data_IF_083725975876
#
_entry.id   IF_083725975876
#
_cell.length_a   1.000
_cell.length_b   1.000
_cell.length_c   1.000
_cell.angle_alpha   90.00
_cell.angle_beta   90.00
_cell.angle_gamma   90.00
#
_symmetry.space_group_name_H-M   'P 1'
#
loop_
_entity.id
_entity.type
_entity.pdbx_description
1 polymer ?
#
# COMPACT_ATOMS: atom_id res chain seq x y z
N UNK A 1 -19.94 5.83 -9.27
CA UNK A 1 -20.73 4.59 -9.39
C UNK A 1 -22.08 4.17 -9.58
N UNK A 2 -23.22 4.27 -10.65
CA UNK A 2 -24.39 4.45 -9.93
C UNK A 2 -24.70 2.75 -10.49
N UNK A 3 -25.97 2.18 -10.08
CA UNK A 3 -26.68 1.38 -10.43
C UNK A 3 -26.73 0.35 -9.63
N UNK A 4 -25.57 0.41 -8.73
CA UNK A 4 -25.58 -0.76 -7.49
C UNK A 4 -26.56 -1.05 -6.92
N UNK A 5 -26.60 -2.65 -6.42
CA UNK A 5 -28.53 -2.94 -5.70
C UNK A 5 -28.38 -2.46 -4.57
N UNK A 6 -29.82 -2.26 -3.70
CA UNK A 6 -30.08 -1.97 -3.19
C UNK A 6 -30.08 -0.19 -3.10
N UNK A 7 -30.27 0.66 -4.49
CA UNK A 7 -30.24 1.64 -4.81
C UNK A 7 -29.11 2.77 -4.08
N UNK A 8 -27.50 2.08 -4.38
CA UNK A 8 -26.73 2.79 -3.72
C UNK A 8 -25.92 3.07 -5.29
N UNK A 9 -25.15 3.75 -4.43
CA UNK A 9 -24.06 4.88 -5.01
C UNK A 9 -22.87 4.37 -4.48
N UNK A 10 -21.88 4.22 -5.47
CA UNK A 10 -20.17 4.04 -4.77
C UNK A 10 -19.12 5.09 -5.77
N UNK A 11 -18.42 5.40 -4.89
CA UNK A 11 -16.89 6.81 -5.00
C UNK A 11 -15.98 5.91 -5.19
N UNK A 12 -15.07 5.84 -6.06
CA UNK A 12 -13.64 5.33 -6.41
C UNK A 12 -12.74 6.54 -6.62
N UNK A 13 -11.80 6.61 -5.58
CA UNK A 13 -11.03 7.94 -5.24
C UNK A 13 -9.76 7.16 -5.79
N UNK A 14 -9.01 7.48 -6.85
CA UNK A 14 -7.52 7.34 -7.11
C UNK A 14 -6.63 8.29 -6.50
N UNK A 15 -5.69 8.06 -5.86
CA UNK A 15 -4.84 8.14 -4.96
C UNK A 15 -3.26 8.31 -5.31
N UNK A 16 -2.61 8.72 -5.73
CA UNK A 16 -1.25 8.46 -5.78
C UNK A 16 -0.58 7.52 -4.53
N UNK A 17 0.01 6.84 -4.53
CA UNK A 17 1.36 5.73 -3.06
C UNK A 17 1.75 7.23 -2.94
N UNK A 18 2.59 7.72 -3.52
CA UNK A 18 3.79 8.69 -2.77
C UNK A 18 2.78 9.65 -1.97
N UNK A 19 1.61 9.95 -1.53
CA UNK A 19 0.94 10.97 -1.14
C UNK A 19 0.25 10.20 -0.22
N UNK A 20 -0.18 8.87 -0.43
CA UNK A 20 -1.17 8.17 0.96
C UNK A 20 -0.43 6.98 0.52
N UNK A 21 0.23 6.36 1.88
CA UNK A 21 0.00 4.92 2.78
C UNK A 21 -1.23 4.40 2.98
N UNK A 22 -1.43 3.19 3.03
CA UNK A 22 -2.81 2.24 3.32
C UNK A 22 -3.68 2.61 4.97
N UNK A 23 -2.57 2.69 5.75
CA UNK A 23 -2.66 3.52 7.10
C UNK A 23 -3.01 5.05 6.74
N UNK A 24 -2.85 5.95 6.54
CA UNK A 24 -3.12 7.50 6.22
C UNK A 24 -4.14 7.22 5.52
N UNK A 25 -4.34 6.09 4.46
CA UNK A 25 -5.39 6.00 3.49
C UNK A 25 -7.08 5.91 4.21
N UNK A 26 -7.03 5.26 5.12
CA UNK A 26 -8.05 4.89 6.00
C UNK A 26 -7.96 6.10 7.11
N UNK A 27 -7.36 7.12 7.15
CA UNK A 27 -7.54 8.23 8.21
C UNK A 27 -8.03 9.19 7.64
N UNK A 28 -7.61 9.49 6.45
CA UNK A 28 -8.24 10.34 5.33
C UNK A 28 -10.11 10.31 5.06
N UNK A 29 -10.30 8.79 5.06
CA UNK A 29 -11.55 8.39 4.82
C UNK A 29 -12.47 8.62 6.35
N UNK A 30 -12.06 9.02 7.37
CA UNK A 30 -12.13 9.33 8.76
C UNK A 30 -12.47 10.55 8.81
N UNK A 31 -11.76 11.47 8.20
CA UNK A 31 -12.06 12.53 8.14
C UNK A 31 -12.84 13.32 7.07
N UNK A 32 -13.32 12.64 5.85
CA UNK A 32 -14.22 12.53 5.26
C UNK A 32 -15.57 12.42 5.06
N UNK A 33 -15.83 11.32 5.51
CA UNK A 33 -16.58 10.92 5.89
C UNK A 33 -17.19 10.69 7.25
N UNK A 34 -18.14 10.86 7.85
CA UNK A 34 -18.75 10.10 9.62
C UNK A 34 -19.19 8.67 9.54
N UNK A 35 -19.01 7.74 9.90
CA UNK A 35 -19.33 6.94 10.74
C UNK A 35 -21.05 6.23 10.62
N UNK A 36 -21.59 7.06 10.75
CA UNK A 36 -22.94 7.12 10.81
C UNK A 36 -23.73 7.89 9.72
N UNK A 37 -24.92 7.27 9.43
CA UNK A 37 -25.63 8.61 8.35
C UNK A 37 -26.41 9.61 8.89
N UNK A 38 -26.19 9.77 10.37
CA UNK A 38 -26.81 11.08 10.51
C UNK A 38 -26.04 11.54 11.65
N UNK A 39 -25.08 12.14 11.47
CA UNK A 39 -23.52 12.58 12.13
C UNK A 39 -24.39 13.74 12.65
N UNK A 40 -23.94 14.63 14.25
CA UNK A 40 -24.32 15.31 14.80
C UNK A 40 -23.13 16.67 14.08
N UNK A 41 -23.88 18.16 14.09
CA UNK A 41 -23.45 18.88 13.70
C UNK A 41 -21.55 19.18 13.91
N UNK A 42 -20.46 19.27 12.83
CA UNK A 42 -19.66 19.55 13.79
C UNK A 42 -19.54 20.50 14.62
N UNK A 43 -18.18 20.85 15.32
CA UNK A 43 -18.27 21.52 17.20
C UNK A 43 -17.90 23.18 15.60
N UNK A 44 -18.01 24.02 16.17
CA UNK A 44 -17.77 25.49 15.26
C UNK A 44 -16.48 25.41 15.42
N UNK A 45 -15.70 25.66 14.11
CA UNK A 45 -14.21 25.84 13.28
C UNK A 45 -13.89 26.80 14.59
N UNK A 46 -12.91 26.42 15.01
CA UNK A 46 -11.90 27.14 15.78
C UNK A 46 -11.40 28.67 15.00
N UNK A 47 -11.27 29.80 15.35
CA UNK A 47 -10.64 31.14 14.96
C UNK A 47 -9.44 31.18 14.74
N UNK A 48 -8.97 30.28 13.85
CA UNK A 48 -7.16 29.92 13.85
C UNK A 48 -6.42 31.24 13.39
N UNK A 49 -5.54 31.71 13.65
CA UNK A 49 -4.89 32.72 13.73
C UNK A 49 -4.58 32.21 12.34
N UNK A 50 -4.22 33.06 11.32
CA UNK A 50 -3.30 32.94 9.95
C UNK A 50 -2.44 32.37 9.95
N UNK A 51 -1.97 31.65 9.50
CA UNK A 51 -0.77 30.60 9.47
C UNK A 51 0.08 31.83 8.96
N UNK A 52 1.19 32.13 9.71
CA UNK A 52 2.45 33.44 9.56
C UNK A 52 3.08 33.12 8.50
N UNK A 53 2.84 33.84 7.22
CA UNK A 53 3.76 34.18 5.73
C UNK A 53 4.63 34.41 6.41
N UNK A 54 5.75 33.25 5.99
CA UNK A 54 7.20 33.61 6.40
C UNK A 54 7.56 34.53 5.24
N UNK A 55 8.68 36.23 5.90
CA UNK A 55 9.65 37.02 4.87
C UNK A 55 10.82 36.17 4.25
N UNK A 56 10.98 36.62 3.16
CA UNK A 56 12.53 36.36 2.56
C UNK A 56 13.52 35.90 3.14
N UNK A 57 13.65 36.28 4.33
CA UNK A 57 14.63 35.72 5.02
C UNK A 57 14.28 34.21 5.88
N UNK A 58 12.86 34.30 6.12
CA UNK A 58 12.59 33.01 6.95
C UNK A 58 12.89 32.09 6.15
N UNK A 59 12.28 32.38 4.53
CA UNK A 59 11.98 31.27 3.49
C UNK A 59 13.66 31.34 3.04
N UNK A 60 14.43 31.99 3.18
CA UNK A 60 15.81 31.41 3.25
C UNK A 60 16.57 30.61 4.38
N UNK A 61 16.40 30.99 5.35
CA UNK A 61 16.56 30.13 6.62
C UNK A 61 16.16 28.62 6.22
N UNK A 62 14.71 28.82 5.84
CA UNK A 62 13.70 27.25 5.84
C UNK A 62 14.64 26.82 4.49
N UNK A 63 15.16 27.55 3.49
CA UNK A 63 15.69 26.63 2.41
C UNK A 63 17.41 26.40 3.15
N UNK A 64 17.73 26.81 3.62
CA UNK A 64 19.16 26.36 4.18
C UNK A 64 19.42 25.67 4.97
N UNK A 65 17.90 25.12 6.15
CA UNK A 65 17.79 24.58 6.89
C UNK A 65 17.13 23.18 6.50
N UNK A 66 15.96 23.47 5.11
CA UNK A 66 16.02 22.48 4.68
C UNK A 66 17.07 21.18 3.86
N UNK A 67 18.22 22.37 2.87
CA UNK A 67 18.84 21.99 3.00
C UNK A 67 20.01 21.05 3.23
N UNK A 68 20.68 22.13 4.56
CA UNK A 68 21.18 21.12 5.65
C UNK A 68 20.61 19.79 6.39
N UNK A 69 19.19 19.72 6.32
CA UNK A 69 18.53 18.67 6.87
C UNK A 69 18.81 17.71 5.59
N UNK A 70 18.69 17.73 4.33
CA UNK A 70 18.76 16.87 3.19
C UNK A 70 20.08 16.39 2.94
N UNK A 71 21.41 17.47 3.05
CA UNK A 71 22.60 16.90 3.24
C UNK A 71 22.83 16.22 4.15
N UNK A 72 22.47 16.52 5.26
CA UNK A 72 22.98 15.45 6.98
C UNK A 72 22.02 13.89 6.44
N UNK A 73 21.07 13.70 5.71
CA UNK A 73 20.73 12.44 5.53
C UNK A 73 21.56 11.83 4.65
N UNK A 74 22.11 12.35 3.28
CA UNK A 74 22.89 11.46 2.28
C UNK A 74 23.73 10.43 2.96
N UNK A 75 24.33 10.21 4.14
CA UNK A 75 25.44 9.40 4.27
C UNK A 75 24.28 7.81 4.72
N UNK A 76 23.15 8.36 5.57
CA UNK A 76 22.06 7.44 5.55
C UNK A 76 21.58 6.55 4.46
N UNK A 77 21.31 7.39 3.27
CA UNK A 77 21.15 7.34 1.82
C UNK A 77 22.06 6.17 1.31
N UNK A 78 23.42 6.45 1.46
CA UNK A 78 24.66 5.98 1.02
C UNK A 78 24.47 4.58 1.93
N UNK A 79 24.01 4.73 2.92
CA UNK A 79 24.60 3.87 4.30
C UNK A 79 23.50 2.85 3.65
N UNK A 80 22.41 2.92 3.29
CA UNK A 80 20.89 2.17 2.93
C UNK A 80 21.17 1.43 1.45
N UNK A 81 21.60 2.45 0.73
CA UNK A 81 22.22 1.85 -0.88
C UNK A 81 22.95 0.62 -0.81
N UNK A 82 24.10 0.67 -0.09
CA UNK A 82 25.09 0.32 0.19
C UNK A 82 24.96 -1.34 0.72
N UNK A 83 24.15 -1.06 2.17
CA UNK A 83 23.10 -2.45 2.67
C UNK A 83 22.10 -3.19 1.57
N UNK A 84 21.49 -2.05 0.54
CA UNK A 84 21.03 -2.51 -0.73
C UNK A 84 21.45 -3.79 -1.51
N UNK A 85 22.67 -3.06 -2.39
CA UNK A 85 23.87 -3.61 -2.69
C UNK A 85 23.72 -5.31 -1.71
N UNK A 86 24.46 -4.77 -1.23
CA UNK A 86 25.51 -6.03 -0.37
C UNK A 86 23.88 -7.20 0.05
N UNK A 87 23.27 -6.77 -0.02
CA UNK A 87 21.77 -7.99 0.18
C UNK A 87 21.37 -8.45 -0.83
N UNK A 88 21.18 -8.16 -1.72
CA UNK A 88 21.24 -8.53 -3.66
C UNK A 88 22.23 -9.25 -3.74
N UNK A 89 23.82 -8.83 -3.42
CA UNK A 89 25.05 -9.72 -3.46
C UNK A 89 24.94 -10.83 -2.63
N UNK A 90 24.40 -10.78 -1.27
CA UNK A 90 24.33 -12.05 -0.56
C UNK A 90 23.37 -12.52 -0.94
N UNK A 91 22.30 -12.57 -1.48
CA UNK A 91 20.83 -13.37 -1.85
C UNK A 91 21.22 -13.96 -2.84
N UNK A 92 22.26 -13.34 -4.49
CA UNK A 92 22.60 -14.29 -4.98
C UNK A 92 23.51 -15.39 -4.45
N UNK A 93 24.39 -15.09 -3.33
CA UNK A 93 25.15 -16.17 -3.35
C UNK A 93 24.58 -17.46 -2.23
N UNK A 94 23.84 -16.98 -1.79
CA UNK A 94 22.50 -17.95 -1.22
C UNK A 94 21.17 -18.21 -1.25
N UNK A 95 21.05 -18.92 -1.95
CA UNK A 95 19.23 -19.28 -2.59
C UNK A 95 18.31 -19.46 -1.24
N UNK A 96 18.94 -19.56 -0.04
CA UNK A 96 18.11 -20.15 0.67
C UNK A 96 17.35 -19.02 1.75
N UNK A 97 18.51 -17.92 1.58
CA UNK A 97 17.79 -16.29 2.41
C UNK A 97 17.11 -15.49 1.46
N UNK A 98 15.81 -15.69 1.38
CA UNK A 98 15.00 -14.61 1.70
C UNK A 98 15.49 -13.54 1.15
N UNK A 99 16.14 -12.54 0.78
CA UNK A 99 16.24 -10.65 1.09
C UNK A 99 15.27 -10.59 0.68
N UNK A 100 14.65 -9.49 1.19
CA UNK A 100 12.53 -9.29 0.91
C UNK A 100 13.11 -8.31 -0.68
N UNK A 101 12.14 -8.60 -1.67
CA UNK A 101 11.91 -8.24 -2.71
C UNK A 101 12.58 -7.18 -3.28
N UNK A 102 14.08 -8.23 -4.40
CA UNK A 102 15.30 -7.21 -4.79
C UNK A 102 13.98 -6.68 -5.90
N UNK A 103 14.90 -5.51 -6.18
CA UNK A 103 13.89 -4.93 -7.63
C UNK A 103 14.48 -5.89 -9.10
N UNK A 104 13.07 -5.73 -9.27
CA UNK A 104 12.98 -6.36 -10.42
C UNK A 104 12.95 -8.07 -10.87
N UNK A 105 13.24 -8.51 -9.70
CA UNK A 105 12.95 -10.14 -9.35
C UNK A 105 11.46 -10.80 -9.26
N UNK A 106 10.27 -9.73 -9.54
CA UNK A 106 9.07 -10.76 -9.55
C UNK A 106 8.97 -11.46 -11.10
N UNK A 107 8.52 -12.74 -10.91
CA UNK A 107 7.94 -13.33 -11.98
C UNK A 107 7.31 -12.91 -12.81
N UNK A 108 7.37 -13.10 -14.24
CA UNK A 108 6.73 -12.51 -15.04
C UNK A 108 4.98 -12.82 -15.27
N UNK A 109 4.28 -12.17 -15.08
CA UNK A 109 2.55 -12.38 -14.88
C UNK A 109 1.87 -11.62 -16.22
N UNK A 110 0.73 -11.61 -16.21
CA UNK A 110 0.14 -11.31 -17.18
C UNK A 110 -0.06 -9.95 -16.61
N UNK A 111 0.03 -9.63 -15.08
CA UNK A 111 -0.61 -8.16 -14.37
C UNK A 111 0.56 -7.23 -15.22
N UNK A 112 1.70 -7.90 -15.03
CA UNK A 112 3.31 -7.03 -15.28
C UNK A 112 3.22 -6.24 -16.76
N UNK A 113 1.98 -6.10 -17.68
CA UNK A 113 1.93 -5.89 -18.32
C UNK A 113 1.19 -4.18 -18.78
N UNK A 114 1.33 -3.22 -19.46
CA UNK A 114 0.51 -2.10 -19.66
C UNK A 114 -0.42 -2.03 -19.35
N UNK A 115 -0.89 -0.85 -18.28
CA UNK A 115 -2.33 -1.15 -17.80
C UNK A 115 -3.45 -0.60 -18.88
N UNK A 116 -4.22 -1.49 -19.54
CA UNK A 116 -5.59 -0.62 -19.90
C UNK A 116 -6.00 0.25 -19.52
N UNK A 117 -7.40 1.22 -19.91
CA UNK A 117 -8.12 1.71 -19.63
C UNK A 117 -8.81 1.43 -18.72
N UNK A 118 -9.59 0.07 -19.39
CA UNK A 118 -10.39 -1.10 -18.57
C UNK A 118 -9.93 -1.49 -17.15
N UNK A 119 -11.06 -1.24 -16.11
CA UNK A 119 -11.14 -1.61 -14.56
C UNK A 119 -12.47 -2.50 -14.22
N UNK A 120 -11.96 -3.58 -13.80
CA UNK A 120 -13.06 -4.56 -13.35
C UNK A 120 -12.20 -4.61 -11.73
N UNK A 121 -13.64 -4.39 -10.77
CA UNK A 121 -13.62 -4.86 -9.65
C UNK A 121 -14.44 -5.74 -9.09
N UNK A 122 -14.09 -6.93 -8.70
CA UNK A 122 -14.60 -7.78 -7.55
C UNK A 122 -14.47 -7.40 -6.11
N UNK A 123 -15.64 -8.00 -5.04
CA UNK A 123 -15.40 -7.57 -4.03
C UNK A 123 -16.16 -9.28 -3.33
N UNK A 124 -15.32 -9.55 -2.08
CA UNK A 124 -15.59 -10.84 -1.58
C UNK A 124 -15.44 -10.74 0.22
N UNK A 125 -16.68 -10.96 0.90
CA UNK A 125 -16.75 -11.05 2.10
C UNK A 125 -16.11 -12.76 2.51
N UNK A 126 -15.31 -12.50 4.01
CA UNK A 126 -15.26 -13.94 4.40
C UNK A 126 -15.65 -13.54 5.98
N UNK A 127 -16.09 -14.46 6.50
CA UNK A 127 -16.35 -14.14 7.91
C UNK A 127 -15.00 -14.42 8.71
N UNK A 128 -15.22 -13.52 9.37
CA UNK A 128 -13.94 -12.97 10.58
C UNK A 128 -13.42 -14.50 11.25
N UNK A 129 -14.58 -15.09 11.82
CA UNK A 129 -14.53 -16.30 12.83
C UNK A 129 -13.87 -17.27 11.98
N UNK A 130 -14.40 -17.68 10.79
CA UNK A 130 -13.53 -18.73 9.76
C UNK A 130 -12.03 -18.69 9.55
N UNK A 131 -11.70 -17.28 9.50
CA UNK A 131 -10.63 -16.65 9.39
C UNK A 131 -9.51 -17.15 10.32
N UNK A 132 -10.27 -16.74 11.53
CA UNK A 132 -9.42 -17.37 13.25
C UNK A 132 -9.36 -18.52 13.10
N UNK A 133 -10.71 -19.23 13.00
CA UNK A 133 -10.13 -20.74 13.35
C UNK A 133 -9.05 -21.50 12.07
N UNK A 134 -9.12 -20.98 11.08
CA UNK A 134 -8.34 -21.21 10.19
C UNK A 134 -6.65 -20.81 10.58
N UNK A 135 -6.47 -19.49 11.22
CA UNK A 135 -5.53 -18.99 12.05
C UNK A 135 -5.18 -20.17 12.79
N UNK A 136 -5.92 -20.36 13.76
CA UNK A 136 -5.35 -21.24 15.13
C UNK A 136 -5.52 -22.45 14.78
N UNK A 137 -5.61 -22.67 13.94
CA UNK A 137 -5.48 -24.71 13.21
C UNK A 137 -4.21 -24.34 12.78
N UNK A 138 -3.67 -23.72 12.21
CA UNK A 138 -2.64 -23.53 11.63
C UNK A 138 -1.59 -23.13 12.31
N UNK A 139 -1.48 -22.43 13.21
CA UNK A 139 -0.46 -21.62 14.23
C UNK A 139 0.01 -20.56 13.33
N UNK A 140 -0.69 -19.62 12.55
CA UNK A 140 -0.17 -18.28 11.65
C UNK A 140 -1.17 -17.27 12.15
N UNK A 141 -0.82 -16.49 11.71
CA UNK A 141 -1.71 -14.98 11.66
C UNK A 141 -2.81 -15.07 10.86
N UNK A 142 -3.66 -13.75 11.24
CA UNK A 142 -4.86 -13.78 9.86
C UNK A 142 -4.05 -13.29 8.70
N UNK A 143 -3.27 -12.16 8.91
CA UNK A 143 -2.61 -11.84 7.45
C UNK A 143 -2.52 -13.02 6.66
N UNK A 144 -1.60 -14.36 7.63
CA UNK A 144 -1.20 -15.57 6.89
C UNK A 144 -2.25 -16.20 6.08
N UNK A 145 -3.15 -16.03 6.44
CA UNK A 145 -4.48 -17.04 5.89
C UNK A 145 -5.20 -15.80 4.84
N UNK A 146 -5.36 -14.57 5.08
CA UNK A 146 -5.65 -13.77 3.79
C UNK A 146 -4.41 -13.69 2.85
N UNK A 147 -3.22 -13.69 3.29
CA UNK A 147 -1.77 -14.62 1.91
C UNK A 147 -2.47 -15.51 1.33
N UNK A 148 -2.56 -16.49 1.99
CA UNK A 148 -3.03 -17.55 1.45
C UNK A 148 -4.12 -17.67 0.38
N UNK A 149 -5.47 -17.25 1.16
CA UNK A 149 -6.21 -17.23 0.02
C UNK A 149 -6.31 -16.14 -1.42
N UNK A 150 -5.14 -15.15 -1.41
CA UNK A 150 -4.82 -14.31 -2.46
C UNK A 150 -3.70 -15.42 -2.88
N UNK A 151 -3.27 -15.65 -2.44
CA UNK A 151 -2.08 -16.65 -3.40
C UNK A 151 -2.77 -17.66 -4.11
N UNK A 152 -3.84 -18.48 -3.79
CA UNK A 152 -5.00 -19.77 -4.21
C UNK A 152 -5.28 -19.12 -5.22
N UNK A 153 -6.19 -18.31 -4.83
CA UNK A 153 -6.83 -17.35 -5.78
C UNK A 153 -6.35 -16.74 -7.00
N UNK A 154 -4.89 -16.10 -6.88
CA UNK A 154 -4.58 -15.72 -8.50
C UNK A 154 -3.29 -17.14 -9.01
N UNK A 155 -3.50 -18.05 -8.26
CA UNK A 155 -3.13 -19.34 -8.75
C UNK A 155 -4.23 -19.64 -9.61
N UNK A 156 -5.53 -19.61 -9.37
CA UNK A 156 -6.45 -20.23 -9.71
C UNK A 156 -7.24 -19.52 -10.81
N UNK A 157 -6.70 -18.82 -10.81
CA UNK A 157 -6.88 -17.40 -12.17
C UNK A 157 -6.04 -17.59 -13.10
N UNK A 158 -4.88 -17.75 -13.23
CA UNK A 158 -3.42 -18.42 -13.83
C UNK A 158 -3.86 -19.45 -14.67
N UNK A 159 -4.56 -20.85 -13.90
CA UNK A 159 -4.46 -22.12 -14.34
C UNK A 159 -5.80 -22.10 -15.24
N UNK A 160 -6.97 -20.90 -14.38
CA UNK A 160 -8.36 -21.11 -15.65
C UNK A 160 -8.46 -20.02 -16.53
N UNK A 161 -6.96 -19.25 -17.16
CA UNK A 161 -6.40 -18.67 -18.41
C UNK A 161 -5.92 -19.17 -18.98
N UNK A 162 -5.37 -20.13 -18.56
CA UNK A 162 -3.86 -21.31 -19.09
C UNK A 162 -2.94 -20.26 -19.16
N UNK A 163 -2.39 -19.44 -18.01
CA UNK A 163 -1.16 -18.55 -18.43
C UNK A 163 -0.71 -19.43 -17.24
N UNK A 164 0.77 -19.32 -17.86
CA UNK A 164 1.97 -19.60 -16.84
C UNK A 164 1.82 -19.48 -15.30
N UNK A 165 1.86 -20.57 -14.51
CA UNK A 165 2.08 -20.52 -13.04
C UNK A 165 3.53 -20.25 -12.57
N UNK A 166 3.95 -19.22 -12.26
CA UNK A 166 5.59 -19.20 -11.88
C UNK A 166 5.54 -20.14 -10.86
N UNK A 167 6.91 -20.67 -11.16
CA UNK A 167 7.74 -21.65 -9.74
C UNK A 167 8.27 -20.72 -8.70
N UNK A 168 8.37 -19.30 -8.69
CA UNK A 168 8.66 -18.80 -7.66
C UNK A 168 7.42 -17.97 -7.10
N UNK A 169 7.44 -17.51 -5.76
CA UNK A 169 6.36 -16.80 -5.38
C UNK A 169 6.28 -15.51 -5.94
N UNK A 170 4.96 -15.05 -5.80
CA UNK A 170 4.64 -13.76 -6.38
C UNK A 170 5.61 -12.98 -5.02
N UNK A 171 6.03 -11.53 -6.19
CA UNK A 171 6.53 -10.37 -4.91
C UNK A 171 5.42 -9.06 -4.63
N UNK A 172 4.60 -8.35 -3.49
CA UNK A 172 4.07 -7.77 -3.26
C UNK A 172 5.14 -6.02 -2.98
#
# INVERSE_FOLDING_TARGET
IEGLKQDRIGIVTKVHHAAIDGSSGSELMVHLFDLQPEAADPPPKEERDPEHIPNDLELLGHAAASRARKLAQLPKLVGQTVGAVSRVVEGRRDPTRAVGAAPLTAPRTPWNGTLSPMRSVGFARVDLEEVKEVKDAFGCTVNDVVLGLCAGTLRQYLVAKDEPVPDTPLVA
#
